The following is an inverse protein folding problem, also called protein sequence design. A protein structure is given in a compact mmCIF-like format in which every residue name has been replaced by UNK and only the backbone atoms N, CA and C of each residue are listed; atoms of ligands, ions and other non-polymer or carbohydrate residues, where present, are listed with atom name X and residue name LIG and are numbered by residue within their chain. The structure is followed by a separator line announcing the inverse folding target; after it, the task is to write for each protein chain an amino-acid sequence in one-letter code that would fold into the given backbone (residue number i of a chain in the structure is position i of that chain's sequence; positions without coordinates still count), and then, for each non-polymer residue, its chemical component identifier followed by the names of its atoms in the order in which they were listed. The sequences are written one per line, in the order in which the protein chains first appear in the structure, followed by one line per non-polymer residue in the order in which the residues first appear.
data_IF_428636060432
#
_entry.id   IF_428636060432
#
_cell.length_a   1.000
_cell.length_b   1.000
_cell.length_c   1.000
_cell.angle_alpha   90.00
_cell.angle_beta   90.00
_cell.angle_gamma   90.00
#
_symmetry.space_group_name_H-M   'P 1'
#
loop_
_entity.id
_entity.type
_entity.pdbx_description
1 polymer ?
2 water ?
#
# COMPACT_ATOMS: atom_id res chain seq x y z
N UNK A 1 11.28 -6.61 -2.95
CA UNK A 1 11.64 -5.88 -1.70
C UNK A 1 12.86 -6.49 -0.99
N UNK A 2 13.58 -5.64 -0.26
CA UNK A 2 14.74 -6.08 0.49
C UNK A 2 14.32 -7.00 1.64
N UNK A 3 15.12 -8.04 1.88
CA UNK A 3 14.77 -9.09 2.82
C UNK A 3 14.65 -8.60 4.25
N UNK A 4 15.39 -7.58 4.64
CA UNK A 4 15.35 -7.03 5.97
C UNK A 4 13.95 -6.48 6.31
N UNK A 5 13.27 -6.01 5.26
CA UNK A 5 11.94 -5.41 5.57
C UNK A 5 10.77 -6.33 5.33
N UNK A 6 10.98 -7.63 5.10
CA UNK A 6 9.89 -8.58 5.12
C UNK A 6 9.37 -8.78 6.51
N UNK A 7 8.03 -8.96 6.63
CA UNK A 7 7.47 -9.16 7.96
C UNK A 7 7.80 -10.60 8.45
N UNK A 8 8.05 -10.68 9.75
CA UNK A 8 8.34 -12.01 10.34
C UNK A 8 7.55 -12.20 11.59
N UNK A 9 6.83 -11.18 12.07
CA UNK A 9 6.06 -11.34 13.28
C UNK A 9 4.54 -11.41 13.05
N UNK A 10 4.11 -10.97 11.88
CA UNK A 10 2.65 -10.81 11.65
C UNK A 10 2.15 -11.87 10.71
N UNK A 11 0.99 -12.45 11.03
CA UNK A 11 0.33 -13.36 10.10
C UNK A 11 -0.50 -12.44 9.14
N UNK A 12 0.02 -12.21 7.98
CA UNK A 12 -0.55 -11.12 7.13
C UNK A 12 -1.84 -11.59 6.48
N UNK A 13 -2.86 -10.72 6.48
CA UNK A 13 -4.11 -11.11 5.82
C UNK A 13 -3.93 -11.39 4.36
N UNK A 14 -4.83 -12.20 3.74
CA UNK A 14 -4.85 -12.39 2.30
C UNK A 14 -5.12 -11.05 1.55
N UNK A 15 -4.47 -10.87 0.43
CA UNK A 15 -4.57 -9.67 -0.39
C UNK A 15 -4.05 -8.44 0.32
N UNK A 16 -3.06 -8.61 1.22
CA UNK A 16 -2.40 -7.51 1.86
C UNK A 16 -0.85 -7.65 1.70
N UNK A 17 -0.20 -6.53 1.81
CA UNK A 17 1.27 -6.46 1.79
C UNK A 17 1.72 -6.10 3.20
N UNK A 18 3.01 -6.37 3.52
CA UNK A 18 3.40 -6.02 4.88
C UNK A 18 4.87 -5.52 4.82
N UNK A 19 5.15 -4.53 5.61
CA UNK A 19 6.47 -3.93 5.69
C UNK A 19 6.95 -3.90 7.13
N UNK A 20 8.23 -4.34 7.36
CA UNK A 20 8.76 -4.29 8.73
C UNK A 20 9.77 -3.14 8.85
N UNK A 21 9.51 -2.15 9.70
CA UNK A 21 10.29 -0.95 9.74
C UNK A 21 11.58 -1.17 10.59
N UNK A 22 12.43 -0.16 10.56
CA UNK A 22 13.65 -0.17 11.38
C UNK A 22 13.42 -0.29 12.87
N UNK A 23 12.29 0.11 13.43
CA UNK A 23 12.01 0.08 14.85
C UNK A 23 11.45 -1.26 15.31
N UNK A 24 11.35 -2.19 14.38
CA UNK A 24 10.88 -3.54 14.66
C UNK A 24 9.37 -3.69 14.52
N UNK A 25 8.66 -2.58 14.26
CA UNK A 25 7.20 -2.70 14.14
C UNK A 25 6.85 -3.15 12.73
N UNK A 26 5.67 -3.74 12.54
CA UNK A 26 5.29 -4.19 11.23
C UNK A 26 3.88 -3.55 10.91
N UNK A 27 3.77 -3.24 9.64
CA UNK A 27 2.39 -2.69 9.29
C UNK A 27 1.98 -3.42 8.05
N UNK A 28 0.72 -3.93 8.03
CA UNK A 28 0.21 -4.53 6.84
C UNK A 28 -0.91 -3.54 6.27
N UNK A 29 -0.96 -3.57 4.97
CA UNK A 29 -1.95 -2.70 4.26
C UNK A 29 -2.55 -3.51 3.15
N UNK A 30 -3.90 -3.31 2.94
CA UNK A 30 -4.40 -4.03 1.77
C UNK A 30 -3.79 -3.58 0.47
N UNK A 31 -3.74 -4.48 -0.52
CA UNK A 31 -3.26 -4.22 -1.85
C UNK A 31 -4.29 -3.27 -2.56
N UNK A 32 -3.82 -2.59 -3.58
CA UNK A 32 -4.76 -1.71 -4.31
C UNK A 32 -5.97 -2.52 -4.78
N UNK A 33 -7.14 -1.83 -4.85
CA UNK A 33 -8.38 -2.49 -5.23
C UNK A 33 -8.93 -3.47 -4.21
N UNK A 34 -8.52 -3.30 -2.96
CA UNK A 34 -9.04 -3.96 -1.80
C UNK A 34 -9.20 -2.95 -0.68
N UNK A 35 -10.14 -3.19 0.25
CA UNK A 35 -10.34 -2.23 1.31
C UNK A 35 -10.41 -2.96 2.66
N UNK A 36 -9.77 -2.34 3.63
CA UNK A 36 -9.58 -3.00 4.93
C UNK A 36 -10.83 -2.96 5.77
N UNK A 37 -11.19 -4.04 6.44
CA UNK A 37 -12.23 -4.04 7.46
C UNK A 37 -11.97 -5.17 8.47
N UNK A 38 -11.61 -4.83 9.68
CA UNK A 38 -11.41 -5.80 10.76
C UNK A 38 -10.55 -6.99 10.31
N UNK A 39 -9.40 -6.70 9.74
CA UNK A 39 -8.48 -7.83 9.46
C UNK A 39 -8.68 -8.51 8.15
N UNK A 40 -9.70 -8.07 7.36
CA UNK A 40 -9.95 -8.64 6.07
C UNK A 40 -9.80 -7.59 4.96
N UNK A 41 -9.26 -7.97 3.82
CA UNK A 41 -9.07 -7.05 2.72
C UNK A 41 -10.18 -7.37 1.69
N UNK A 42 -11.25 -6.57 1.70
CA UNK A 42 -12.41 -6.90 0.82
C UNK A 42 -12.24 -6.30 -0.57
N UNK A 43 -12.70 -6.97 -1.61
CA UNK A 43 -12.49 -6.55 -2.99
C UNK A 43 -13.21 -5.21 -3.19
N UNK A 44 -12.55 -4.26 -3.83
CA UNK A 44 -13.03 -2.89 -3.92
C UNK A 44 -12.59 -2.37 -5.28
N UNK A 45 -13.20 -2.87 -6.36
CA UNK A 45 -12.68 -2.67 -7.69
C UNK A 45 -12.83 -1.26 -8.20
N UNK A 46 -13.77 -0.51 -7.58
CA UNK A 46 -13.96 0.88 -8.01
C UNK A 46 -13.78 1.86 -6.88
N UNK A 47 -12.82 1.51 -5.99
CA UNK A 47 -12.49 2.43 -4.91
C UNK A 47 -11.87 3.66 -5.54
N UNK A 48 -12.02 4.84 -4.96
CA UNK A 48 -11.42 6.02 -5.57
C UNK A 48 -10.42 6.68 -4.63
N UNK A 49 -9.74 7.71 -5.12
CA UNK A 49 -8.77 8.43 -4.31
C UNK A 49 -9.38 9.14 -3.12
N UNK A 50 -10.71 9.27 -3.10
CA UNK A 50 -11.34 9.95 -1.98
C UNK A 50 -11.49 9.05 -0.76
N UNK A 51 -11.30 7.75 -0.96
CA UNK A 51 -11.51 6.76 0.10
C UNK A 51 -10.11 6.28 0.54
N UNK A 52 -9.63 6.81 1.64
CA UNK A 52 -8.34 6.47 2.22
C UNK A 52 -7.19 6.63 1.25
N UNK A 53 -7.20 7.68 0.44
CA UNK A 53 -6.16 7.90 -0.54
C UNK A 53 -6.09 6.83 -1.60
N UNK A 54 -7.21 6.18 -1.91
CA UNK A 54 -7.25 5.17 -2.96
C UNK A 54 -6.48 3.89 -2.54
N UNK A 55 -6.08 3.86 -1.27
CA UNK A 55 -5.28 2.67 -0.88
C UNK A 55 -3.79 2.98 -1.11
N UNK A 56 -3.43 4.15 -1.60
CA UNK A 56 -2.03 4.52 -1.80
C UNK A 56 -1.43 4.87 -0.45
N UNK A 57 -0.08 4.72 -0.34
CA UNK A 57 0.52 5.15 0.94
C UNK A 57 0.05 6.56 1.28
N UNK A 58 -0.09 6.88 2.55
CA UNK A 58 -0.52 8.18 3.00
C UNK A 58 0.28 9.32 2.42
N UNK A 59 1.60 9.14 2.25
CA UNK A 59 2.43 10.26 1.80
C UNK A 59 2.51 10.31 0.29
N UNK A 60 1.84 9.38 -0.38
CA UNK A 60 1.83 9.32 -1.82
C UNK A 60 0.65 10.20 -2.38
N UNK A 61 0.81 10.47 -3.66
CA UNK A 61 -0.27 11.18 -4.37
C UNK A 61 -1.13 10.15 -5.10
N UNK A 62 -2.44 10.22 -4.94
CA UNK A 62 -3.35 9.34 -5.65
C UNK A 62 -4.00 10.12 -6.83
N UNK A 63 -3.99 9.53 -7.98
CA UNK A 63 -4.60 10.12 -9.18
C UNK A 63 -5.49 9.03 -9.80
N UNK A 64 -6.64 9.44 -10.30
CA UNK A 64 -7.50 8.55 -11.07
C UNK A 64 -7.09 8.62 -12.54
N UNK A 65 -6.83 7.47 -13.13
CA UNK A 65 -6.41 7.33 -14.51
C UNK A 65 -7.67 7.54 -15.42
N UNK A 66 -7.59 7.62 -16.75
CA UNK A 66 -8.85 7.82 -17.56
C UNK A 66 -9.77 6.57 -17.54
N UNK A 67 -9.13 5.43 -17.33
CA UNK A 67 -9.80 4.13 -17.30
C UNK A 67 -10.36 3.82 -15.90
N UNK A 68 -10.31 4.82 -15.04
CA UNK A 68 -10.83 4.70 -13.66
C UNK A 68 -9.91 3.83 -12.77
N UNK A 69 -8.66 3.79 -13.16
CA UNK A 69 -7.56 3.05 -12.51
C UNK A 69 -6.86 3.95 -11.49
N UNK A 70 -6.42 3.32 -10.40
CA UNK A 70 -5.78 4.11 -9.34
C UNK A 70 -4.30 4.18 -9.66
N UNK A 71 -3.73 5.37 -9.60
CA UNK A 71 -2.30 5.54 -9.90
C UNK A 71 -1.67 6.18 -8.67
N UNK A 72 -0.79 5.46 -7.96
CA UNK A 72 -0.17 6.07 -6.79
C UNK A 72 1.18 6.66 -7.16
N UNK A 73 1.52 7.85 -6.67
CA UNK A 73 2.86 8.32 -7.00
C UNK A 73 3.67 8.64 -5.76
N UNK A 74 4.84 8.03 -5.64
CA UNK A 74 5.71 8.36 -4.49
C UNK A 74 6.52 9.60 -4.88
N UNK A 75 6.16 10.74 -4.33
CA UNK A 75 6.78 12.00 -4.74
C UNK A 75 8.16 12.28 -4.20
N UNK A 76 8.59 11.78 -3.06
CA UNK A 76 9.94 12.07 -2.56
C UNK A 76 10.95 11.58 -3.61
N UNK A 77 11.99 12.35 -3.91
CA UNK A 77 12.97 11.91 -4.89
C UNK A 77 13.68 10.65 -4.41
N UNK A 78 13.90 9.72 -5.32
CA UNK A 78 14.58 8.47 -4.97
C UNK A 78 13.70 7.58 -4.11
N UNK A 79 12.44 7.99 -3.98
CA UNK A 79 11.47 7.11 -3.30
C UNK A 79 10.89 6.23 -4.39
N UNK A 80 10.63 4.96 -4.16
CA UNK A 80 10.06 4.12 -5.21
C UNK A 80 8.83 3.40 -4.66
N UNK A 81 7.87 3.11 -5.51
CA UNK A 81 6.66 2.43 -5.06
C UNK A 81 6.94 0.97 -4.76
N UNK A 82 6.41 0.47 -3.65
CA UNK A 82 6.36 -0.97 -3.41
C UNK A 82 4.88 -1.39 -3.58
N UNK A 83 4.64 -2.53 -4.19
CA UNK A 83 3.29 -3.06 -4.35
C UNK A 83 2.40 -1.99 -5.01
N UNK A 84 2.90 -1.36 -6.04
CA UNK A 84 2.19 -0.34 -6.80
C UNK A 84 1.90 0.93 -6.03
N UNK A 85 2.62 1.21 -4.93
CA UNK A 85 2.45 2.44 -4.21
C UNK A 85 1.64 2.32 -2.94
N UNK A 86 1.32 1.12 -2.51
CA UNK A 86 0.74 0.90 -1.19
C UNK A 86 1.74 1.32 -0.12
N UNK A 87 3.04 1.13 -0.44
CA UNK A 87 4.12 1.68 0.39
C UNK A 87 5.08 2.43 -0.56
N UNK A 88 5.78 3.43 -0.03
CA UNK A 88 6.80 4.11 -0.82
C UNK A 88 8.14 3.94 -0.06
N UNK A 89 9.21 3.53 -0.74
CA UNK A 89 10.46 3.44 0.04
C UNK A 89 11.61 4.12 -0.67
N UNK A 90 12.74 4.28 0.03
CA UNK A 90 13.93 4.80 -0.63
C UNK A 90 14.57 3.65 -1.40
N UNK A 91 14.73 3.82 -2.71
CA UNK A 91 15.32 2.80 -3.56
C UNK A 91 14.65 1.44 -3.37
#
# INVERSE_FOLDING_TARGET
MSSEHRCIDTNVPENAACYRYLDGTEEWRCLLYFKEDAGKCVPAPNMTCKDKNGGCAPEAECKMNDKNEIVCKCTKEGSEPLFEGVFCSHHHHHH
#
